data_IF_315746242269
#
_entry.id   IF_315746242269
#
_cell.length_a   1.000
_cell.length_b   1.000
_cell.length_c   1.000
_cell.angle_alpha   90.00
_cell.angle_beta   90.00
_cell.angle_gamma   90.00
#
_symmetry.space_group_name_H-M   'P 1'
#
loop_
_entity.id
_entity.type
_entity.pdbx_description
1 polymer ?
#
# COMPACT_ATOMS: atom_id res chain seq x y z
N UNK A 1 34.41 -18.67 -12.99
CA UNK A 1 33.56 -17.93 -12.34
C UNK A 1 32.75 -16.97 -13.53
N UNK A 2 31.53 -17.10 -14.09
CA UNK A 2 30.93 -16.76 -14.63
C UNK A 2 30.65 -15.02 -14.88
N UNK A 3 30.82 -14.29 -16.09
CA UNK A 3 30.14 -12.87 -15.36
C UNK A 3 28.43 -12.37 -15.25
N UNK A 4 27.78 -13.36 -15.80
CA UNK A 4 26.60 -13.38 -15.35
C UNK A 4 26.63 -13.69 -13.77
N UNK A 5 26.99 -14.25 -12.89
CA UNK A 5 27.01 -14.48 -11.45
C UNK A 5 27.84 -13.15 -10.74
N UNK A 6 29.16 -12.93 -11.13
CA UNK A 6 29.16 -11.64 -10.57
C UNK A 6 28.62 -10.21 -10.96
N UNK A 7 27.71 -10.29 -11.61
CA UNK A 7 26.44 -8.66 -11.93
C UNK A 7 25.38 -9.32 -10.72
N UNK A 8 24.97 -10.52 -10.60
CA UNK A 8 24.34 -10.63 -9.58
C UNK A 8 24.30 -10.76 -8.35
N UNK A 9 25.75 -11.15 -7.61
CA UNK A 9 25.98 -11.04 -6.60
C UNK A 9 26.52 -9.12 -6.22
N UNK A 10 26.83 -8.20 -7.14
CA UNK A 10 27.19 -7.46 -7.31
C UNK A 10 25.72 -6.77 -6.92
N UNK A 11 24.50 -6.87 -7.74
CA UNK A 11 22.91 -6.73 -7.48
C UNK A 11 22.52 -6.70 -6.16
N UNK A 12 23.00 -7.76 -5.18
CA UNK A 12 22.42 -8.35 -4.18
C UNK A 12 23.66 -7.34 -2.68
N UNK A 13 24.80 -6.75 -2.90
CA UNK A 13 25.20 -5.88 -2.45
C UNK A 13 25.37 -4.45 -2.16
N UNK A 14 24.59 -4.10 -3.68
CA UNK A 14 24.13 -2.19 -3.73
C UNK A 14 22.65 -2.54 -2.72
N UNK A 15 21.85 -4.13 -2.96
CA UNK A 15 20.35 -3.84 -2.59
C UNK A 15 21.05 -3.69 -1.05
N UNK A 16 21.32 -4.50 -0.54
CA UNK A 16 21.96 -4.65 0.96
C UNK A 16 22.33 -2.79 1.77
N UNK A 17 23.61 -2.27 1.29
CA UNK A 17 23.28 -0.71 1.23
C UNK A 17 21.98 -0.31 1.21
N UNK A 18 21.46 -0.11 -0.57
CA UNK A 18 19.91 0.83 -0.47
C UNK A 18 18.76 0.28 0.59
N UNK A 19 18.81 -1.18 1.26
CA UNK A 19 18.41 -1.45 2.12
C UNK A 19 18.53 -0.58 3.70
N UNK A 20 19.74 -0.69 3.98
CA UNK A 20 20.18 0.02 5.43
C UNK A 20 20.05 1.74 5.13
N UNK A 21 20.12 1.91 3.78
CA UNK A 21 19.68 3.93 3.56
C UNK A 21 18.59 3.80 3.62
N UNK A 22 17.32 3.29 3.11
CA UNK A 22 16.01 3.47 3.24
C UNK A 22 15.67 2.97 4.59
N UNK A 23 16.09 1.55 5.66
CA UNK A 23 15.66 1.66 6.58
C UNK A 23 16.20 3.15 7.57
N UNK A 24 17.32 4.12 7.27
CA UNK A 24 17.71 5.42 7.72
C UNK A 24 16.66 6.31 7.42
N UNK A 25 15.96 6.23 6.23
CA UNK A 25 15.12 7.28 5.74
C UNK A 25 13.44 7.37 6.17
N UNK A 26 13.13 8.41 6.53
CA UNK A 26 11.58 8.62 6.38
C UNK A 26 10.80 7.66 5.06
N UNK A 27 9.59 7.96 5.42
CA UNK A 27 8.44 7.45 4.50
C UNK A 27 8.30 8.48 3.61
N UNK A 28 8.26 9.31 3.96
CA UNK A 28 8.28 10.61 2.99
C UNK A 28 9.60 10.62 1.99
N UNK A 29 10.78 10.82 2.64
CA UNK A 29 11.88 10.73 1.97
C UNK A 29 12.10 9.48 0.72
N UNK A 30 11.82 8.19 1.01
CA UNK A 30 11.46 7.26 0.20
C UNK A 30 10.22 7.43 -0.99
N UNK A 31 9.39 8.09 -0.77
CA UNK A 31 8.26 9.20 -1.76
C UNK A 31 9.24 9.73 -2.47
N UNK A 32 10.05 10.68 -2.25
CA UNK A 32 10.90 11.67 -2.75
C UNK A 32 11.72 11.31 -4.01
N UNK A 33 12.53 10.21 -3.20
CA UNK A 33 13.38 9.20 -4.00
C UNK A 33 12.86 8.85 -5.50
N UNK A 34 11.51 8.27 -5.13
CA UNK A 34 10.93 7.65 -5.98
C UNK A 34 10.18 8.68 -7.14
N UNK A 35 9.90 9.78 -6.89
CA UNK A 35 9.38 10.62 -7.36
C UNK A 35 10.88 11.36 -8.48
N UNK A 36 11.84 11.55 -7.63
CA UNK A 36 12.82 12.08 -8.61
C UNK A 36 13.27 11.15 -9.80
N UNK A 37 13.63 9.91 -9.21
CA UNK A 37 13.35 8.61 -10.74
C UNK A 37 12.61 8.21 -10.98
N UNK A 38 11.53 8.67 -10.77
CA UNK A 38 9.88 9.16 -11.78
C UNK A 38 10.63 10.34 -12.85
N UNK A 39 10.85 10.95 -12.20
CA UNK A 39 11.27 12.48 -13.19
C UNK A 39 12.67 11.89 -14.09
N UNK A 40 13.52 11.66 -13.73
CA UNK A 40 15.16 10.76 -14.46
C UNK A 40 14.54 10.33 -15.47
N UNK A 41 13.20 9.32 -15.07
CA UNK A 41 12.94 8.20 -16.34
C UNK A 41 11.92 8.62 -16.99
N UNK A 42 11.24 9.98 -16.87
CA UNK A 42 10.43 10.62 -17.52
C UNK A 42 8.52 9.71 -17.54
N UNK A 43 8.84 8.75 -16.45
CA UNK A 43 7.40 7.41 -16.57
C UNK A 43 7.73 7.01 -14.93
N UNK A 44 6.82 6.34 -14.42
CA UNK A 44 6.78 5.60 -13.48
C UNK A 44 7.77 4.64 -13.47
N UNK A 45 8.54 4.12 -12.53
CA UNK A 45 9.76 3.18 -12.07
C UNK A 45 9.29 1.86 -12.25
N UNK A 46 9.80 0.69 -12.88
CA UNK A 46 9.51 -0.49 -12.63
C UNK A 46 10.00 -1.01 -10.88
N UNK A 47 9.01 -2.19 -10.82
CA UNK A 47 10.02 -2.37 -9.50
C UNK A 47 10.85 -2.99 -9.51
N UNK A 48 11.59 -3.60 -10.79
CA UNK A 48 12.74 -4.19 -10.97
C UNK A 48 14.15 -2.84 -10.97
N UNK A 49 13.69 -1.81 -11.51
CA UNK A 49 14.30 -0.43 -11.75
C UNK A 49 14.80 0.22 -10.68
N UNK A 50 14.18 -0.28 -9.33
CA UNK A 50 14.02 0.47 -7.64
C UNK A 50 15.12 -0.59 -7.26
N UNK A 51 16.33 -0.51 -6.74
CA UNK A 51 16.87 -1.21 -5.81
C UNK A 51 16.36 -1.31 -4.62
N UNK A 52 16.41 -2.86 -4.05
CA UNK A 52 15.54 -2.95 -2.57
C UNK A 52 14.32 -2.62 -2.25
N UNK A 53 13.98 -2.55 -4.16
CA UNK A 53 11.95 -2.92 -4.28
C UNK A 53 11.32 -3.22 -3.05
N UNK A 54 11.54 -4.68 -3.23
CA UNK A 54 11.13 -5.53 -1.79
C UNK A 54 10.92 -4.97 -0.64
N UNK A 55 12.34 -4.40 -0.05
CA UNK A 55 11.91 -3.84 1.16
C UNK A 55 11.25 -2.44 1.16
N UNK A 56 10.94 -1.67 0.17
CA UNK A 56 9.67 -0.53 0.06
C UNK A 56 8.72 -1.15 0.17
N UNK A 57 8.00 -2.30 -0.85
CA UNK A 57 7.00 -2.56 -0.71
C UNK A 57 6.84 -3.43 0.51
N UNK A 58 7.50 -3.65 1.80
CA UNK A 58 7.40 -4.50 3.01
C UNK A 58 6.94 -2.49 3.45
N UNK A 59 7.59 -1.70 3.75
CA UNK A 59 6.67 -1.09 4.61
C UNK A 59 5.88 -0.16 3.67
N UNK A 60 6.17 0.91 2.91
CA UNK A 60 5.07 1.29 2.42
C UNK A 60 4.35 0.97 1.58
N UNK A 61 3.89 -0.23 1.56
CA UNK A 61 2.58 -1.37 1.01
C UNK A 61 3.00 -1.71 -0.92
N UNK A 62 1.74 -2.09 -1.74
CA UNK A 62 1.97 -2.42 -2.62
C UNK A 62 2.64 -1.71 -3.67
N UNK A 63 3.40 -1.92 -4.52
CA UNK A 63 3.77 -1.00 -5.78
C UNK A 63 3.15 0.06 -6.11
N UNK A 64 2.12 -0.65 -6.82
CA UNK A 64 1.02 1.12 -7.04
C UNK A 64 0.47 1.80 -6.36
N UNK A 65 0.46 1.61 -5.02
CA UNK A 65 0.41 2.47 -3.67
C UNK A 65 1.39 2.87 -3.49
N UNK A 66 2.51 2.75 -3.79
CA UNK A 66 3.67 4.02 -3.27
C UNK A 66 3.62 4.84 -4.40
N UNK A 67 3.69 4.44 -5.57
CA UNK A 67 3.46 5.28 -6.85
C UNK A 67 1.98 6.60 -6.79
N UNK A 68 0.78 5.38 -6.13
CA UNK A 68 -0.22 6.81 -5.77
C UNK A 68 0.23 7.63 -4.54
N UNK A 69 0.56 7.41 -3.37
CA UNK A 69 1.44 7.80 -2.45
C UNK A 69 2.62 8.94 -2.70
N UNK A 70 3.06 8.65 -3.76
CA UNK A 70 4.22 9.66 -4.74
C UNK A 70 4.01 10.72 -5.45
N UNK A 71 2.35 10.51 -5.72
CA UNK A 71 1.73 11.42 -6.60
C UNK A 71 2.11 11.42 -8.17
N UNK A 72 3.06 9.91 -8.25
CA UNK A 72 3.30 9.40 -9.96
C UNK A 72 2.39 8.92 -10.46
N UNK A 73 1.11 8.54 -9.80
CA UNK A 73 0.17 7.81 -10.84
C UNK A 73 -1.18 7.98 -9.87
N UNK A 74 -2.40 8.66 -10.59
CA UNK A 74 -4.03 8.31 -9.88
C UNK A 74 -4.29 7.33 -9.45
N UNK A 75 -4.89 7.14 -8.39
CA UNK A 75 -5.18 6.18 -7.93
C UNK A 75 -6.46 5.36 -8.75
N UNK A 76 -5.99 3.76 -9.17
CA UNK A 76 -7.56 3.08 -10.42
C UNK A 76 -8.50 3.75 -10.03
N UNK A 77 -9.42 3.82 -11.13
CA UNK A 77 -10.85 4.18 -10.14
C UNK A 77 -11.88 2.85 -9.87
N UNK A 78 -11.22 1.49 -10.73
CA UNK A 78 -11.69 0.13 -9.91
C UNK A 78 -11.31 -0.07 -8.81
N UNK A 79 -10.36 0.61 -8.19
CA UNK A 79 -9.75 0.30 -6.75
C UNK A 79 -10.84 1.28 -5.92
N UNK A 80 -10.86 2.27 -6.50
CA UNK A 80 -11.41 3.19 -5.54
C UNK A 80 -12.88 2.99 -5.12
N UNK A 81 -13.60 2.13 -6.70
CA UNK A 81 -15.20 2.22 -6.32
C UNK A 81 -15.26 0.58 -5.12
N UNK A 82 -13.96 -0.40 -5.44
CA UNK A 82 -13.95 -1.35 -4.38
C UNK A 82 -13.80 -1.10 -3.05
N UNK A 83 -12.65 -0.34 -2.68
CA UNK A 83 -12.79 0.84 -1.51
C UNK A 83 -13.99 1.31 -1.19
N UNK A 84 -14.63 1.96 -1.67
CA UNK A 84 -16.06 2.78 -1.48
C UNK A 84 -17.18 1.37 -1.22
N UNK A 85 -17.07 0.59 -2.05
CA UNK A 85 -18.41 -0.99 -1.85
C UNK A 85 -17.65 -1.41 -0.26
N UNK A 86 -16.84 -1.43 -0.09
CA UNK A 86 -16.24 -2.38 1.26
C UNK A 86 -16.68 -1.42 2.37
N UNK A 87 -16.58 -0.43 2.58
CA UNK A 87 -16.86 0.90 3.05
C UNK A 87 -17.87 0.88 3.35
N UNK A 88 -19.18 0.95 2.37
CA UNK A 88 -20.34 1.15 2.50
C UNK A 88 -21.14 -0.46 2.39
N UNK A 89 -20.77 -1.52 2.53
CA UNK A 89 -21.35 -2.69 3.06
C UNK A 89 -20.91 -2.46 4.67
N UNK A 90 -19.22 -2.54 5.05
CA UNK A 90 -19.51 -2.54 6.36
C UNK A 90 -20.52 -1.45 7.24
N UNK A 91 -20.48 -0.56 6.15
CA UNK A 91 -21.75 0.86 7.14
C UNK A 91 -23.02 0.07 7.30
N UNK A 92 -23.23 -0.36 5.99
CA UNK A 92 -25.04 -0.80 6.06
C UNK A 92 -25.21 -2.37 6.99
N UNK A 93 -24.17 -2.88 7.27
CA UNK A 93 -23.97 -4.27 8.19
C UNK A 93 -23.92 -4.07 9.35
N UNK A 94 -23.46 -3.14 9.74
CA UNK A 94 -23.38 -2.23 11.29
C UNK A 94 -24.88 -1.69 11.28
N UNK A 95 -25.47 -1.09 10.62
CA UNK A 95 -26.53 -0.40 10.87
C UNK A 95 -27.31 -1.78 11.37
N UNK A 96 -27.56 -2.33 10.31
CA UNK A 96 -28.76 -3.90 10.33
C UNK A 96 -28.50 -4.26 11.57
N UNK A 97 -27.22 -4.76 11.76
CA UNK A 97 -26.57 -5.27 13.17
C UNK A 97 -27.18 -4.29 14.87
N UNK A 98 -27.27 -3.09 14.88
CA UNK A 98 -27.97 -2.08 15.56
C UNK A 98 -29.43 -2.10 15.57
N UNK A 99 -29.75 -2.14 14.33
CA UNK A 99 -31.67 -2.16 14.02
C UNK A 99 -32.03 -3.64 14.77
N UNK A 100 -31.43 -4.92 14.81
CA UNK A 100 -31.60 -5.95 15.27
C UNK A 100 -31.66 -5.95 16.41
N UNK A 101 -30.29 -5.40 17.11
CA UNK A 101 -30.82 -5.74 18.72
C UNK A 101 -31.66 -4.30 19.13
N UNK A 102 -31.98 -3.39 18.77
CA UNK A 102 -33.21 -2.37 19.10
C UNK A 102 -34.47 -2.99 18.96
N UNK A 103 -34.55 -3.67 17.93
CA UNK A 103 -36.27 -4.60 18.15
C UNK A 103 -36.18 -5.55 18.86
N UNK A 104 -34.64 -6.36 19.40
CA UNK A 104 -34.40 -7.33 20.14
C UNK A 104 -35.26 -6.80 21.90
N UNK A 105 -34.09 -5.70 22.11
CA UNK A 105 -34.83 -4.63 23.10
C UNK A 105 -36.15 -4.12 23.36
N UNK A 106 -36.58 -3.59 22.61
CA UNK A 106 -38.09 -3.59 22.37
C UNK A 106 -38.93 -4.50 22.54
N UNK A 107 -38.88 -5.51 22.01
CA UNK A 107 -39.63 -6.64 22.35
C UNK A 107 -39.60 -7.13 23.91
N UNK A 108 -38.22 -7.29 24.08
CA UNK A 108 -38.23 -7.26 25.85
C UNK A 108 -38.43 -6.69 26.46
N UNK A 109 -38.72 -5.39 26.57
CA UNK A 109 -39.46 -4.28 27.07
C UNK A 109 -40.98 -4.70 27.24
N UNK A 110 -41.58 -4.95 25.78
CA UNK A 110 -43.05 -5.12 25.83
C UNK A 110 -43.63 -6.63 26.71
N UNK A 111 -42.41 -7.40 27.10
CA UNK A 111 -42.81 -8.37 27.76
C UNK A 111 -42.71 -8.26 29.43
N UNK A 112 -42.28 -7.17 30.07
CA UNK A 112 -42.18 -6.72 31.20
C UNK A 112 -43.21 -5.76 31.56
N UNK A 113 -44.00 -5.45 30.73
CA UNK A 113 -45.21 -4.92 30.81
C UNK A 113 -46.38 -5.80 30.60
#
# INVERSE_FOLDING_TARGET
MNEKEVVDDLREEESLLAQKKYAAMSDEELLQFIREKTEEFGRPPKVDEVTASRYIKRRLGAWPRVLEKAGVKPPSPTYMRRVANRKAKRRKSKANKKKAKAREKEKLNSKKE
#
